data_IF_395669077655
#
_entry.id   IF_395669077655
#
_cell.length_a   1.000
_cell.length_b   1.000
_cell.length_c   1.000
_cell.angle_alpha   90.00
_cell.angle_beta   90.00
_cell.angle_gamma   90.00
#
_symmetry.space_group_name_H-M   'P 1'
#
loop_
_entity.id
_entity.type
_entity.pdbx_description
1 polymer ?
#
# COMPACT_ATOMS: atom_id res chain seq x y z
N UNK A 1 -14.40 3.45 5.57
CA UNK A 1 -15.57 3.98 5.46
C UNK A 1 -15.95 2.77 4.55
N UNK A 2 -15.44 1.82 3.28
CA UNK A 2 -16.07 0.76 2.88
C UNK A 2 -15.68 -0.54 4.21
N UNK A 3 -14.68 -0.49 4.71
CA UNK A 3 -14.13 -1.71 5.44
C UNK A 3 -15.21 -1.17 7.29
N UNK A 4 -15.34 -0.15 7.39
CA UNK A 4 -16.20 0.44 8.97
C UNK A 4 -17.52 -0.24 8.25
N UNK A 5 -18.16 -0.33 7.28
CA UNK A 5 -19.39 -0.77 6.35
C UNK A 5 -19.54 -2.77 6.78
N UNK A 6 -18.13 -2.91 5.91
CA UNK A 6 -18.16 -4.19 6.66
C UNK A 6 -18.11 -4.89 8.04
N UNK A 7 -17.61 -4.12 8.96
CA UNK A 7 -16.97 -4.28 10.25
C UNK A 7 -18.58 -4.13 10.81
N UNK A 8 -19.73 -3.77 10.29
CA UNK A 8 -20.61 -3.05 10.67
C UNK A 8 -21.82 -4.50 10.47
N UNK A 9 -21.63 -4.79 9.54
CA UNK A 9 -22.19 -6.23 8.87
C UNK A 9 -22.06 -7.23 9.47
N UNK A 10 -20.73 -7.61 9.85
CA UNK A 10 -19.73 -8.67 10.32
C UNK A 10 -20.42 -8.59 12.03
N UNK A 11 -20.29 -7.73 13.04
CA UNK A 11 -21.02 -7.22 13.95
C UNK A 11 -22.02 -7.41 14.22
N UNK A 12 -23.36 -6.94 13.22
CA UNK A 12 -24.40 -7.54 12.92
C UNK A 12 -24.91 -9.06 12.43
N UNK A 13 -23.75 -9.70 12.46
CA UNK A 13 -23.90 -11.15 12.26
C UNK A 13 -25.10 -11.73 11.02
N UNK A 14 -24.87 -10.59 9.87
CA UNK A 14 -25.37 -10.48 8.66
C UNK A 14 -24.76 -11.44 7.76
N UNK A 15 -25.41 -12.68 7.44
CA UNK A 15 -24.70 -13.67 6.60
C UNK A 15 -24.52 -12.94 4.91
N UNK A 16 -23.15 -12.75 4.59
CA UNK A 16 -22.99 -12.22 3.57
C UNK A 16 -22.08 -13.28 2.31
N UNK A 17 -22.31 -13.84 1.23
CA UNK A 17 -21.69 -14.40 0.47
C UNK A 17 -20.60 -13.68 -0.54
N UNK A 18 -19.12 -14.02 -0.56
CA UNK A 18 -18.05 -13.55 -1.52
C UNK A 18 -18.75 -12.80 -2.63
N UNK A 19 -19.73 -12.77 -3.51
CA UNK A 19 -20.44 -12.47 -4.47
C UNK A 19 -21.52 -11.06 -4.03
N UNK A 20 -21.66 -11.10 -2.95
CA UNK A 20 -22.52 -9.77 -2.43
C UNK A 20 -21.73 -8.64 -1.86
N UNK A 21 -20.27 -9.15 -1.68
CA UNK A 21 -19.59 -8.16 -1.48
C UNK A 21 -18.51 -7.83 -2.54
N UNK A 22 -18.33 -8.46 -3.76
CA UNK A 22 -18.35 -7.83 -4.86
C UNK A 22 -19.20 -6.74 -5.52
N UNK A 23 -20.15 -6.69 -5.24
CA UNK A 23 -21.66 -5.90 -5.35
C UNK A 23 -21.30 -4.85 -4.95
N UNK A 24 -20.99 -4.85 -3.23
CA UNK A 24 -20.87 -3.77 -2.40
C UNK A 24 -19.66 -2.77 -2.66
N UNK A 25 -18.40 -3.50 -2.48
CA UNK A 25 -17.63 -2.91 -3.25
C UNK A 25 -17.71 -2.37 -4.66
N UNK A 26 -17.96 -2.68 -5.84
CA UNK A 26 -18.49 -2.39 -6.89
C UNK A 26 -18.83 -0.82 -6.66
N UNK A 27 -20.58 -1.17 -6.07
CA UNK A 27 -21.62 0.09 -5.66
C UNK A 27 -20.62 1.27 -4.95
N UNK A 28 -19.94 1.03 -3.98
CA UNK A 28 -18.89 1.94 -3.00
C UNK A 28 -18.22 2.69 -4.27
N UNK A 29 -17.62 2.19 -4.98
CA UNK A 29 -16.13 2.41 -5.88
C UNK A 29 -17.07 3.74 -6.72
N UNK A 30 -17.98 3.33 -7.53
CA UNK A 30 -19.08 4.21 -8.50
C UNK A 30 -19.12 5.41 -7.35
N UNK A 31 -19.61 5.12 -6.41
CA UNK A 31 -20.15 6.20 -5.70
C UNK A 31 -19.17 7.32 -5.14
N UNK A 32 -18.36 7.01 -5.04
CA UNK A 32 -16.82 7.45 -5.01
C UNK A 32 -16.26 8.40 -6.43
N UNK A 33 -16.99 8.21 -7.52
CA UNK A 33 -16.41 8.12 -8.79
C UNK A 33 -15.06 6.96 -9.05
N UNK A 34 -14.76 6.14 -9.00
CA UNK A 34 -13.99 5.68 -9.30
C UNK A 34 -14.58 4.73 -10.48
N UNK A 35 -13.45 4.59 -11.27
CA UNK A 35 -14.14 3.39 -12.57
C UNK A 35 -13.37 1.70 -11.89
N UNK A 36 -15.06 1.38 -12.16
CA UNK A 36 -15.08 -0.17 -11.52
C UNK A 36 -14.12 -1.40 -12.20
N UNK A 37 -13.30 -2.12 -12.45
CA UNK A 37 -12.45 -2.80 -13.27
C UNK A 37 -13.53 -4.02 -13.66
N UNK A 38 -13.80 -4.15 -15.04
CA UNK A 38 -15.31 -4.85 -15.93
C UNK A 38 -14.48 -5.96 -16.22
N UNK A 39 -12.59 -6.02 -16.35
CA UNK A 39 -12.21 -7.52 -17.14
C UNK A 39 -10.29 -7.14 -16.23
N UNK A 40 -9.72 -8.27 -16.96
CA UNK A 40 -8.34 -8.06 -16.53
C UNK A 40 -7.52 -7.32 -17.03
N UNK A 41 -7.79 -6.59 -17.32
CA UNK A 41 -7.33 -4.87 -18.29
C UNK A 41 -6.53 -5.70 -19.46
N UNK A 42 -5.62 -4.63 -20.09
CA UNK A 42 -4.78 -5.28 -21.32
C UNK A 42 -3.26 -5.61 -21.25
N UNK A 43 -3.16 -4.89 -19.73
CA UNK A 43 -1.64 -5.11 -19.37
C UNK A 43 -1.57 -6.73 -18.71
N UNK A 44 -0.01 -7.39 -19.46
CA UNK A 44 0.14 -9.13 -19.01
C UNK A 44 1.20 -8.68 -17.85
N UNK A 45 0.91 -9.94 -16.79
CA UNK A 45 1.42 -10.11 -15.61
C UNK A 45 3.55 -9.59 -16.38
N UNK A 46 3.80 -10.17 -16.98
CA UNK A 46 4.99 -9.79 -17.48
C UNK A 46 5.26 -8.21 -17.47
N UNK A 47 4.58 -7.46 -18.27
CA UNK A 47 4.32 -6.59 -18.45
C UNK A 47 4.02 -5.33 -17.43
N UNK A 48 3.66 -5.93 -16.59
CA UNK A 48 2.92 -5.18 -15.05
C UNK A 48 4.43 -5.05 -14.28
N UNK A 49 5.22 -6.29 -14.18
CA UNK A 49 5.97 -6.79 -13.39
C UNK A 49 7.47 -6.17 -14.05
N UNK A 50 7.83 -6.15 -15.21
CA UNK A 50 9.03 -5.38 -15.98
C UNK A 50 8.68 -3.72 -15.48
N UNK A 51 7.45 -3.25 -14.85
CA UNK A 51 6.74 -1.80 -15.09
C UNK A 51 7.36 -2.03 -13.33
N UNK A 52 6.80 -2.57 -12.51
CA UNK A 52 6.75 -2.55 -11.20
C UNK A 52 8.80 -2.57 -10.89
N UNK A 53 9.60 -3.26 -11.43
CA UNK A 53 11.28 -3.76 -11.21
C UNK A 53 11.84 -2.08 -11.62
N UNK A 54 11.33 -1.61 -12.56
CA UNK A 54 12.00 -0.67 -13.24
C UNK A 54 11.45 0.93 -12.38
N UNK A 55 10.20 0.86 -11.66
CA UNK A 55 9.91 1.56 -10.59
C UNK A 55 10.88 1.73 -9.51
N UNK A 56 10.71 0.17 -8.91
CA UNK A 56 11.45 0.34 -8.07
C UNK A 56 13.24 0.24 -8.04
N UNK A 57 13.61 0.11 -9.16
CA UNK A 57 14.92 0.89 -9.24
C UNK A 57 15.16 2.23 -9.61
N UNK A 58 14.29 3.18 -9.73
CA UNK A 58 14.49 4.34 -9.53
C UNK A 58 13.56 4.80 -7.75
N UNK A 59 12.97 4.13 -7.32
CA UNK A 59 13.02 4.49 -5.71
C UNK A 59 14.15 4.00 -5.06
N UNK A 60 15.08 3.05 -5.26
CA UNK A 60 15.83 2.62 -4.54
C UNK A 60 17.10 3.34 -4.74
N UNK A 61 17.57 4.13 -5.68
CA UNK A 61 18.04 5.25 -5.67
C UNK A 61 18.05 6.26 -4.94
N UNK A 62 16.90 6.81 -4.85
CA UNK A 62 16.17 7.96 -4.30
C UNK A 62 16.29 8.13 -2.87
N UNK A 63 15.54 6.47 -2.09
CA UNK A 63 16.07 5.71 -0.90
C UNK A 63 17.39 5.50 -0.55
N UNK A 64 17.98 5.30 -1.40
CA UNK A 64 19.44 5.11 -1.22
C UNK A 64 20.19 6.59 -0.53
N UNK A 65 19.92 7.73 -0.76
CA UNK A 65 20.55 9.11 -1.07
C UNK A 65 19.99 9.82 0.33
N UNK A 66 18.44 9.39 0.46
CA UNK A 66 17.58 10.16 1.63
C UNK A 66 17.41 9.40 3.34
N UNK A 67 18.19 7.93 2.93
CA UNK A 67 17.74 6.67 3.65
C UNK A 67 19.25 7.58 4.85
N UNK A 68 18.68 7.98 5.84
CA UNK A 68 19.09 7.90 7.22
C UNK A 68 19.27 6.77 7.99
N UNK A 69 20.09 6.08 8.31
CA UNK A 69 20.02 4.64 9.16
C UNK A 69 19.82 5.16 10.04
N UNK A 70 19.21 4.66 11.61
CA UNK A 70 18.87 4.68 12.89
C UNK A 70 19.97 4.38 13.20
N UNK A 71 20.84 3.30 12.62
CA UNK A 71 22.65 2.83 12.87
C UNK A 71 23.23 4.47 12.79
N UNK A 72 23.40 5.00 11.98
CA UNK A 72 24.03 6.24 11.87
C UNK A 72 23.58 7.13 12.55
N UNK A 73 22.57 7.42 13.01
CA UNK A 73 22.17 8.42 14.27
C UNK A 73 22.39 7.79 15.64
N UNK A 74 22.79 6.63 15.83
CA UNK A 74 23.03 6.45 17.36
C UNK A 74 24.76 6.35 17.17
N UNK A 75 25.30 5.90 15.85
CA UNK A 75 26.97 5.92 16.17
C UNK A 75 27.00 7.50 16.09
N UNK A 76 26.70 8.30 15.54
CA UNK A 76 27.02 9.90 15.78
C UNK A 76 26.37 10.64 17.21
N UNK A 77 25.74 9.73 17.76
CA UNK A 77 25.53 10.24 18.97
C UNK A 77 26.49 10.14 20.11
N UNK A 78 27.07 8.43 19.99
CA UNK A 78 28.16 8.04 20.50
C UNK A 78 29.57 8.99 20.45
N UNK A 79 29.45 9.11 19.01
CA UNK A 79 30.77 10.00 19.03
C UNK A 79 31.07 11.01 19.41
N UNK A 80 29.61 11.96 19.51
CA UNK A 80 29.59 13.42 20.05
C UNK A 80 29.74 12.91 21.76
N UNK A 81 29.26 12.24 22.21
CA UNK A 81 29.89 12.31 23.89
C UNK A 81 31.17 11.61 23.88
N UNK A 82 31.69 10.95 23.23
CA UNK A 82 33.09 10.83 23.50
C UNK A 82 33.74 11.22 23.01
N UNK A 83 33.86 12.93 22.32
CA UNK A 83 34.34 13.77 21.77
C UNK A 83 34.48 15.14 23.06
N UNK A 84 33.63 15.16 24.13
CA UNK A 84 33.01 15.71 25.48
C UNK A 84 33.72 15.16 26.59
N UNK A 85 34.34 14.45 26.44
CA UNK A 85 35.35 13.98 27.73
C UNK A 85 36.96 14.91 27.46
#
# INVERSE_FOLDING_TARGET
MYLDYAENQAARQLPMKMTDWIKKLDAFLQFNEYQVLKDAGKVSHAVAMKLAETAYEKFRIEQGRTFKSDFEKEFKDILKQNKGE
#
